data_IF_947158280922
#
_entry.id   IF_947158280922
#
_cell.length_a   1.000
_cell.length_b   1.000
_cell.length_c   1.000
_cell.angle_alpha   90.00
_cell.angle_beta   90.00
_cell.angle_gamma   90.00
#
_symmetry.space_group_name_H-M   'P 1'
#
loop_
_entity.id
_entity.type
_entity.pdbx_description
1 polymer ?
#
# COMPACT_ATOMS: atom_id res chain seq x y z
N UNK A 1 -9.50 16.66 17.38
CA UNK A 1 -8.47 15.63 18.00
C UNK A 1 -6.96 15.99 17.35
N UNK A 2 -5.85 15.65 18.19
CA UNK A 2 -4.66 15.17 17.89
C UNK A 2 -4.41 13.99 17.12
N UNK A 3 -3.66 13.88 15.96
CA UNK A 3 -3.54 12.88 15.08
C UNK A 3 -1.72 13.13 14.79
N UNK A 4 -0.82 11.81 15.11
CA UNK A 4 0.15 11.44 14.38
C UNK A 4 0.54 10.00 14.12
N UNK A 5 1.68 10.09 13.20
CA UNK A 5 1.51 9.22 12.57
C UNK A 5 3.52 9.05 12.43
N UNK A 6 3.52 7.36 13.27
CA UNK A 6 4.79 7.20 13.38
C UNK A 6 6.34 6.97 12.44
N UNK A 7 7.49 7.55 12.68
CA UNK A 7 8.78 7.65 11.59
C UNK A 7 8.62 6.10 11.23
N UNK A 8 9.08 5.41 9.98
CA UNK A 8 8.77 3.98 9.34
C UNK A 8 7.53 3.72 9.10
N UNK A 9 6.11 4.25 9.55
CA UNK A 9 5.05 3.72 8.67
C UNK A 9 4.57 3.50 7.45
N UNK A 10 3.83 2.54 6.86
CA UNK A 10 3.35 2.76 5.27
C UNK A 10 1.44 2.33 5.54
N UNK A 11 1.47 3.59 5.09
CA UNK A 11 0.11 3.49 5.04
C UNK A 11 -0.97 3.35 3.81
N UNK A 12 -1.61 2.33 3.71
CA UNK A 12 -2.62 2.15 2.13
C UNK A 12 -3.89 2.86 2.25
N UNK A 13 -3.76 3.69 1.52
CA UNK A 13 -5.29 4.07 1.35
C UNK A 13 -5.88 4.42 -0.18
N UNK A 14 -6.87 3.58 -0.06
CA UNK A 14 -7.97 3.32 -1.34
C UNK A 14 -8.31 4.53 -2.13
N UNK A 15 -8.83 4.57 -3.32
CA UNK A 15 -9.43 5.71 -3.73
C UNK A 15 -10.60 5.82 -2.92
N UNK A 16 -11.05 7.17 -2.84
CA UNK A 16 -12.30 7.65 -2.38
C UNK A 16 -13.11 7.13 -2.49
N UNK A 17 -14.22 6.15 -2.48
CA UNK A 17 -15.30 5.28 -2.22
C UNK A 17 -16.32 5.84 -1.79
N UNK A 18 -17.78 5.43 -1.97
CA UNK A 18 -19.14 6.06 -1.59
C UNK A 18 -19.79 4.83 -0.91
N UNK A 19 -19.24 3.56 -1.23
CA UNK A 19 -19.37 2.37 -0.99
C UNK A 19 -18.13 1.15 -1.15
N UNK A 20 -18.34 0.06 -0.61
CA UNK A 20 -17.01 -0.41 -0.41
C UNK A 20 -16.64 -1.50 -1.86
N UNK A 21 -17.84 -1.73 -2.73
CA UNK A 21 -17.55 -2.07 -4.01
C UNK A 21 -17.93 -1.52 -5.12
N UNK A 22 -17.69 -0.26 -4.97
CA UNK A 22 -18.09 0.96 -6.23
C UNK A 22 -17.29 0.77 -7.35
N UNK A 23 -15.88 1.15 -6.95
CA UNK A 23 -14.73 0.77 -7.45
C UNK A 23 -13.67 -0.35 -7.09
N UNK A 24 -12.78 -0.93 -8.61
CA UNK A 24 -12.44 -1.95 -7.71
C UNK A 24 -10.65 -0.89 -7.56
N UNK A 25 -9.80 -1.36 -6.30
CA UNK A 25 -8.71 -0.27 -5.85
C UNK A 25 -7.76 -0.47 -6.82
N UNK A 26 -8.13 -0.40 -8.19
CA UNK A 26 -6.62 -0.49 -8.86
C UNK A 26 -5.84 0.52 -8.78
N UNK A 27 -5.97 1.47 -8.12
CA UNK A 27 -4.73 2.53 -7.77
C UNK A 27 -4.97 2.71 -5.53
N UNK A 28 -4.32 2.36 -5.33
CA UNK A 28 -3.28 2.20 -4.01
C UNK A 28 -2.56 3.43 -3.91
N UNK A 29 -3.00 4.58 -2.72
CA UNK A 29 -2.06 5.49 -2.26
C UNK A 29 -1.44 5.00 -1.24
N UNK A 30 -0.17 4.67 -1.32
CA UNK A 30 0.95 4.65 -0.17
C UNK A 30 1.89 5.66 -0.10
N UNK A 31 1.27 5.86 0.91
CA UNK A 31 2.06 6.78 2.15
C UNK A 31 3.29 6.14 3.22
N UNK A 32 4.29 6.41 2.87
CA UNK A 32 5.47 5.69 3.63
C UNK A 32 5.86 7.12 4.18
N UNK A 33 6.42 7.08 5.98
CA UNK A 33 6.48 8.14 6.44
C UNK A 33 8.14 7.54 6.95
N UNK A 34 9.35 8.17 6.36
CA UNK A 34 10.58 8.32 6.36
C UNK A 34 11.11 8.26 7.38
N UNK A 35 12.08 8.11 8.13
CA UNK A 35 12.83 8.35 8.93
C UNK A 35 13.24 6.88 9.71
N UNK A 36 12.56 5.89 9.76
CA UNK A 36 13.34 4.97 10.52
C UNK A 36 13.17 3.94 9.39
N UNK A 37 13.26 2.32 9.37
CA UNK A 37 12.75 1.16 8.43
C UNK A 37 11.05 0.97 8.67
N UNK A 38 9.89 0.30 8.13
CA UNK A 38 9.30 -0.02 8.39
C UNK A 38 8.46 -1.18 7.65
N UNK A 39 7.61 -1.46 8.18
CA UNK A 39 6.48 -2.67 7.66
C UNK A 39 5.37 -2.94 7.84
N UNK A 40 4.83 -3.24 6.54
CA UNK A 40 3.46 -3.71 6.66
C UNK A 40 2.80 -4.02 5.35
N UNK A 41 1.65 -5.27 5.76
CA UNK A 41 1.31 -6.19 5.25
C UNK A 41 -0.02 -5.79 4.35
N UNK A 42 -0.76 -5.98 3.32
CA UNK A 42 -1.76 -5.34 2.79
C UNK A 42 -2.28 -6.62 2.57
N UNK A 43 -3.11 -7.16 2.92
CA UNK A 43 -4.40 -8.11 3.33
C UNK A 43 -5.79 -8.00 2.29
N UNK A 44 -5.91 -8.35 1.88
CA UNK A 44 -7.23 -8.31 1.16
C UNK A 44 -7.93 -9.68 1.10
N UNK A 45 -9.01 -10.05 1.16
CA UNK A 45 -10.03 -11.42 0.57
C UNK A 45 -11.51 -10.25 -0.25
N UNK A 46 -12.68 -11.75 -0.16
CA UNK A 46 -13.95 -10.94 -0.59
C UNK A 46 -15.21 -10.40 -0.29
N UNK A 47 -14.07 -10.11 0.98
CA UNK A 47 -15.13 -9.24 1.82
C UNK A 47 -16.55 -9.28 2.62
N UNK A 48 -17.16 -10.43 1.76
CA UNK A 48 -18.88 -10.99 2.23
C UNK A 48 -18.89 -12.44 2.81
N UNK A 49 -17.63 -13.46 2.65
CA UNK A 49 -17.74 -14.60 2.98
C UNK A 49 -16.92 -15.29 3.93
N UNK A 50 -16.96 -16.38 4.59
CA UNK A 50 -15.88 -16.89 5.34
C UNK A 50 -14.56 -17.55 4.86
N UNK A 51 -14.49 -17.28 3.43
CA UNK A 51 -13.30 -18.12 2.46
C UNK A 51 -12.21 -17.58 3.02
N UNK A 52 -12.14 -16.80 3.60
CA UNK A 52 -10.81 -16.49 4.32
C UNK A 52 -10.32 -17.52 5.23
N UNK A 53 -11.05 -18.46 5.73
CA UNK A 53 -11.22 -19.34 6.75
C UNK A 53 -10.66 -21.01 5.78
N UNK A 54 -11.15 -20.88 4.03
CA UNK A 54 -10.37 -21.57 3.71
C UNK A 54 -9.07 -21.45 2.63
N UNK A 55 -8.21 -20.14 3.53
CA UNK A 55 -7.40 -19.71 2.46
C UNK A 55 -7.48 -18.56 1.35
N UNK A 56 -8.73 -18.74 0.90
CA UNK A 56 -8.91 -17.66 0.14
C UNK A 56 -8.89 -15.81 0.47
N UNK A 57 -7.77 -15.73 0.37
CA UNK A 57 -7.09 -14.25 1.11
C UNK A 57 -5.57 -14.24 0.27
N UNK A 58 -5.18 -12.54 -0.25
CA UNK A 58 -3.92 -12.23 -0.81
C UNK A 58 -3.43 -11.58 0.58
N UNK A 59 -2.27 -11.60 0.12
CA UNK A 59 -1.36 -10.75 0.91
C UNK A 59 -0.02 -9.98 0.07
N UNK A 60 0.02 -8.70 0.20
CA UNK A 60 1.48 -7.73 -0.44
C UNK A 60 2.03 -7.39 0.77
N UNK A 61 3.03 -7.94 1.35
CA UNK A 61 4.07 -7.27 2.04
C UNK A 61 4.98 -5.84 1.36
N UNK A 62 4.97 -5.19 2.17
CA UNK A 62 5.70 -3.67 2.23
C UNK A 62 7.20 -3.94 3.29
N UNK A 63 7.99 -3.57 2.66
CA UNK A 63 9.10 -3.50 3.41
C UNK A 63 10.31 -1.85 3.09
N UNK A 64 10.17 -1.20 4.39
CA UNK A 64 11.02 0.51 3.58
C UNK A 64 12.30 0.30 4.14
N UNK A 65 13.46 0.51 3.98
CA UNK A 65 14.64 0.68 4.73
C UNK A 65 15.07 1.90 4.33
N UNK A 66 15.15 2.22 5.50
CA UNK A 66 15.96 4.04 5.45
C UNK A 66 17.57 3.84 5.04
N UNK A 67 18.28 3.36 5.23
CA UNK A 67 19.74 3.72 4.95
C UNK A 67 19.61 3.75 3.41
N UNK A 68 18.72 2.66 2.33
CA UNK A 68 19.02 2.90 1.19
C UNK A 68 17.81 3.61 0.79
N UNK A 69 16.97 4.38 1.28
CA UNK A 69 15.70 4.75 0.84
C UNK A 69 14.54 4.10 -0.27
N UNK A 70 14.93 2.58 -0.12
CA UNK A 70 14.36 2.14 -0.52
C UNK A 70 12.91 1.02 0.10
N UNK A 71 12.17 1.23 -0.89
CA UNK A 71 10.44 0.56 -0.47
C UNK A 71 10.83 -0.99 -1.31
N UNK A 72 10.67 -2.36 -0.86
CA UNK A 72 10.04 -3.38 -1.40
C UNK A 72 8.55 -3.47 -1.39
N UNK A 73 8.51 -3.60 -2.60
CA UNK A 73 6.53 -4.54 -2.89
C UNK A 73 7.05 -5.60 -3.26
N UNK A 74 6.61 -6.55 -1.84
CA UNK A 74 7.31 -8.12 -1.93
C UNK A 74 6.17 -8.58 -3.59
N UNK A 75 6.36 -10.12 -3.56
CA UNK A 75 5.45 -11.13 -3.76
C UNK A 75 4.44 -11.01 -3.46
N UNK A 76 3.06 -11.44 -4.09
CA UNK A 76 1.83 -11.44 -3.59
C UNK A 76 1.25 -12.98 -3.61
N UNK A 77 1.25 -13.15 -2.26
CA UNK A 77 0.98 -14.51 -1.51
C UNK A 77 -0.38 -14.31 -1.30
N UNK A 78 -1.28 -16.18 -1.89
CA UNK A 78 -2.69 -16.39 -2.07
C UNK A 78 -3.13 -15.41 -3.25
N UNK A 79 -4.47 -15.97 -2.71
CA UNK A 79 -5.44 -15.18 -3.99
C UNK A 79 -6.67 -15.56 -3.73
N UNK A 80 -7.89 -14.73 -4.43
CA UNK A 80 -9.58 -14.97 -3.93
C UNK A 80 -9.98 -14.84 -5.26
N UNK A 81 -11.46 -15.47 -5.14
CA UNK A 81 -12.13 -15.23 -6.32
C UNK A 81 -12.40 -13.47 -6.50
N UNK A 82 -12.47 -12.96 -8.04
CA UNK A 82 -12.39 -11.80 -8.33
C UNK A 82 -10.98 -11.09 -7.63
N UNK A 83 -10.30 -11.06 -7.26
CA UNK A 83 -8.63 -10.50 -7.21
C UNK A 83 -8.12 -9.85 -8.03
N UNK A 84 -7.73 -8.40 -8.29
CA UNK A 84 -7.06 -7.92 -9.03
C UNK A 84 -5.91 -8.58 -9.69
N UNK A 85 -5.78 -8.92 -10.42
CA UNK A 85 -3.99 -9.52 -10.88
C UNK A 85 -3.33 -8.51 -11.30
N UNK A 86 -3.37 -7.10 -11.76
CA UNK A 86 -2.71 -6.28 -11.68
C UNK A 86 -3.18 -5.32 -10.78
N UNK A 87 -2.26 -3.91 -10.41
CA UNK A 87 -2.96 -2.87 -9.92
C UNK A 87 -1.71 -1.76 -9.80
N UNK A 88 -1.97 -0.69 -9.41
CA UNK A 88 -1.01 0.51 -9.55
C UNK A 88 -0.64 1.19 -7.64
N UNK A 89 0.40 1.09 -7.65
CA UNK A 89 0.90 1.62 -6.34
C UNK A 89 0.99 3.59 -6.38
N UNK A 90 0.94 4.35 -5.98
CA UNK A 90 0.95 5.72 -6.22
C UNK A 90 1.50 6.31 -4.33
N UNK A 91 2.93 6.07 -4.50
CA UNK A 91 3.58 5.94 -3.12
C UNK A 91 4.67 7.29 -3.23
N UNK A 92 3.77 7.99 -1.97
CA UNK A 92 3.81 9.55 -1.34
C UNK A 92 5.03 9.41 -0.12
N UNK A 93 5.44 10.28 -0.22
CA UNK A 93 6.68 10.29 0.83
C UNK A 93 6.36 11.26 1.80
N UNK A 94 6.44 11.13 3.13
CA UNK A 94 6.30 11.97 4.14
C UNK A 94 7.72 12.16 4.21
N UNK A 95 8.19 13.12 5.08
CA UNK A 95 9.81 13.38 5.69
C UNK A 95 9.72 14.41 6.42
N UNK A 96 11.27 15.08 7.27
CA UNK A 96 11.30 15.69 8.19
C UNK A 96 11.79 17.21 6.62
N UNK A 97 11.89 17.04 5.48
CA UNK A 97 12.48 17.74 5.11
C UNK A 97 11.23 18.28 3.75
N UNK A 98 10.07 17.23 3.94
CA UNK A 98 9.20 17.40 2.69
C UNK A 98 7.96 16.87 4.08
N UNK A 99 7.19 17.92 4.26
CA UNK A 99 6.14 17.57 5.29
C UNK A 99 4.91 17.94 3.79
N UNK A 100 4.87 17.19 3.83
CA UNK A 100 3.39 16.22 2.55
C UNK A 100 1.62 16.10 3.41
N UNK A 101 0.79 16.98 3.63
CA UNK A 101 -0.33 16.59 3.92
C UNK A 101 -1.26 15.48 3.24
N UNK A 102 -1.74 14.96 4.42
CA UNK A 102 -2.53 13.68 3.81
C UNK A 102 -3.83 14.58 2.85
N UNK A 103 -3.67 14.02 1.76
CA UNK A 103 -4.22 13.91 0.29
C UNK A 103 -4.45 12.92 -0.66
N UNK A 104 -5.50 12.74 -1.51
CA UNK A 104 -5.64 11.55 -1.67
C UNK A 104 -5.61 11.58 -3.40
N UNK A 105 -5.31 13.55 -3.54
CA UNK A 105 -4.29 13.62 -5.03
C UNK A 105 -3.15 13.97 -5.19
N UNK A 106 -2.76 13.66 -3.44
CA UNK A 106 -1.10 14.00 -3.57
C UNK A 106 -0.26 13.33 -4.37
N UNK A 107 0.75 13.74 -4.94
CA UNK A 107 1.31 13.41 -6.40
C UNK A 107 2.65 12.60 -5.44
N UNK A 108 2.83 11.23 -6.60
CA UNK A 108 3.42 10.72 -6.19
C UNK A 108 4.38 9.69 -6.67
N UNK A 109 5.46 8.89 -6.75
CA UNK A 109 5.97 7.87 -7.49
C UNK A 109 4.61 6.67 -7.66
N UNK A 110 4.59 6.94 -9.45
CA UNK A 110 3.42 5.45 -9.70
C UNK A 110 4.18 4.20 -10.24
N UNK A 111 3.84 2.81 -9.36
CA UNK A 111 4.71 1.73 -9.77
C UNK A 111 3.24 0.79 -10.29
N UNK A 112 3.58 0.14 -11.63
CA UNK A 112 2.34 -1.12 -11.79
C UNK A 112 3.04 -2.27 -11.59
N UNK A 113 2.14 -3.20 -10.65
CA UNK A 113 2.17 -4.38 -9.92
C UNK A 113 1.60 -5.84 -10.32
N UNK A 114 2.41 -6.52 -10.59
CA UNK A 114 0.91 -8.06 -10.92
C UNK A 114 1.14 -8.82 -10.12
N UNK A 115 1.97 -8.49 -9.03
CA UNK A 115 2.08 -10.10 -7.83
C UNK A 115 3.61 -9.90 -7.64
N UNK A 116 4.05 -9.53 -8.47
CA UNK A 116 5.73 -9.82 -8.32
C UNK A 116 6.90 -8.88 -7.84
N UNK A 117 7.54 -9.33 -6.90
CA UNK A 117 8.39 -8.10 -5.95
C UNK A 117 9.21 -6.72 -6.83
N UNK A 118 9.34 -5.86 -6.35
CA UNK A 118 9.77 -4.81 -6.86
C UNK A 118 10.44 -3.94 -6.34
N UNK A 119 11.33 -3.34 -6.44
CA UNK A 119 11.88 -2.53 -5.53
C UNK A 119 11.78 -1.15 -6.24
N UNK A 120 11.53 -0.29 -5.61
CA UNK A 120 11.65 0.91 -5.54
C UNK A 120 12.61 2.36 -5.00
N UNK A 121 13.29 3.01 -5.80
CA UNK A 121 14.25 4.00 -4.86
C UNK A 121 13.29 5.43 -4.95
N UNK A 122 13.20 6.04 -3.23
CA UNK A 122 12.68 6.78 -2.97
C UNK A 122 13.51 8.09 -2.49
N UNK A 123 13.14 9.38 -3.63
CA UNK A 123 13.53 10.09 -3.29
C UNK A 123 13.43 10.88 -1.80
#
# INVERSE_FOLDING_TARGET
MPLYVREGAIIPYGPAIQYTDEKPASEIILYVYTGQNGAFTLYEDDGTNYDYEQGKYAQIPFTYNEATRSLVIGDRTGEFDGMLKERTFRIVTVDKTKAQPFDLNATGQTVKYAGKSLIVKLS
#
